data_IF_118283349673
#
_entry.id   IF_118283349673
#
_cell.length_a   1.000
_cell.length_b   1.000
_cell.length_c   1.000
_cell.angle_alpha   90.00
_cell.angle_beta   90.00
_cell.angle_gamma   90.00
#
_symmetry.space_group_name_H-M   'P 1'
#
loop_
_entity.id
_entity.type
_entity.pdbx_description
1 polymer ?
#
# COMPACT_ATOMS: atom_id res chain seq x y z
N UNK A 1 -3.24 25.43 -0.96
CA UNK A 1 -3.49 23.67 -0.58
C UNK A 1 -2.42 23.14 -0.85
N UNK A 2 -2.07 22.71 0.03
CA UNK A 2 -1.52 21.05 -0.57
C UNK A 2 -2.26 20.28 -1.15
N UNK A 3 -1.81 19.22 -2.04
CA UNK A 3 -3.12 18.25 -2.05
C UNK A 3 -2.38 17.26 -1.32
N UNK A 4 -3.76 16.68 -0.80
CA UNK A 4 -3.61 15.10 0.54
C UNK A 4 -3.60 14.38 -0.29
N UNK A 5 -2.40 13.57 -0.52
CA UNK A 5 -2.23 12.13 -1.13
C UNK A 5 -3.09 10.84 -0.57
N UNK A 6 -4.08 10.19 -0.61
CA UNK A 6 -4.83 9.44 -0.51
C UNK A 6 -4.38 7.89 -1.12
N UNK A 7 -3.84 6.74 -0.31
CA UNK A 7 -3.31 6.11 -1.35
C UNK A 7 -4.52 5.16 -0.87
N UNK A 8 -4.96 4.11 -2.12
CA UNK A 8 -5.67 3.25 -2.25
C UNK A 8 -5.34 1.93 -1.96
N UNK A 9 -6.03 0.61 -1.45
CA UNK A 9 -5.36 -0.89 -1.26
C UNK A 9 -4.76 -0.90 -2.63
N UNK A 10 -4.81 -0.91 -3.95
CA UNK A 10 -4.28 -1.47 -5.19
C UNK A 10 -3.53 -1.02 -5.22
N UNK A 11 -2.80 0.52 -5.26
CA UNK A 11 -1.82 1.10 -5.31
C UNK A 11 -0.61 0.40 -4.51
N UNK A 12 -1.07 -0.07 -3.25
CA UNK A 12 -0.08 -0.25 -2.27
C UNK A 12 -0.15 -2.58 -2.59
N UNK A 13 -0.79 -2.77 -2.86
CA UNK A 13 -0.47 -4.25 -3.65
C UNK A 13 0.08 -3.92 -4.82
N UNK A 14 -0.16 -3.38 -5.64
CA UNK A 14 0.70 -3.12 -7.08
C UNK A 14 1.75 -3.19 -6.82
N UNK A 15 2.39 -2.03 -5.74
CA UNK A 15 3.68 -1.83 -5.04
C UNK A 15 4.57 -2.74 -4.72
N UNK A 16 3.67 -3.29 -4.03
CA UNK A 16 4.47 -4.76 -3.34
C UNK A 16 4.91 -6.02 -4.02
N UNK A 17 3.86 -6.32 -4.90
CA UNK A 17 3.56 -7.41 -6.29
C UNK A 17 4.56 -6.84 -7.38
N UNK A 18 5.25 -6.02 -7.44
CA UNK A 18 5.86 -5.29 -8.69
C UNK A 18 5.16 -5.52 -9.71
N UNK A 19 4.00 -5.20 -9.86
CA UNK A 19 3.08 -4.77 -11.04
C UNK A 19 3.57 -3.71 -11.92
N UNK A 20 3.53 -3.32 -12.82
CA UNK A 20 4.24 -2.49 -14.36
C UNK A 20 3.92 -0.72 -13.53
N UNK A 21 3.00 -0.49 -12.73
CA UNK A 21 2.88 0.69 -12.75
C UNK A 21 3.59 1.56 -11.13
N UNK A 22 4.29 -0.05 -10.69
CA UNK A 22 4.90 0.02 -9.33
C UNK A 22 6.01 1.45 -9.62
N UNK A 23 6.35 1.96 -10.54
CA UNK A 23 7.61 2.68 -10.53
C UNK A 23 6.90 4.25 -10.44
N UNK A 24 6.01 4.23 -11.42
CA UNK A 24 4.55 5.63 -11.41
C UNK A 24 4.10 5.75 -10.00
N UNK A 25 3.70 4.68 -9.21
CA UNK A 25 3.30 4.92 -7.84
C UNK A 25 4.15 5.41 -6.74
N UNK A 26 5.39 4.66 -6.48
CA UNK A 26 6.82 5.04 -5.63
C UNK A 26 7.33 6.62 -6.13
N UNK A 27 6.77 6.79 -7.42
CA UNK A 27 7.49 8.54 -7.58
C UNK A 27 6.45 9.01 -6.94
N UNK A 28 5.04 8.80 -6.92
CA UNK A 28 4.07 9.35 -5.86
C UNK A 28 4.13 9.91 -4.85
N UNK A 29 4.64 8.82 -4.35
CA UNK A 29 4.66 8.82 -2.91
C UNK A 29 5.83 9.92 -2.54
N UNK A 30 7.22 9.39 -3.24
CA UNK A 30 8.53 10.09 -2.71
C UNK A 30 8.13 11.62 -2.80
N UNK A 31 7.27 11.96 -4.12
CA UNK A 31 7.30 13.43 -4.22
C UNK A 31 6.14 13.78 -3.04
N UNK A 32 5.55 12.99 -2.30
CA UNK A 32 4.04 13.68 -1.43
C UNK A 32 4.99 14.13 -0.13
N UNK A 33 4.56 15.28 0.30
CA UNK A 33 5.02 15.64 1.73
C UNK A 33 4.60 14.94 2.87
N UNK A 34 3.15 14.03 2.11
CA UNK A 34 2.47 12.99 3.26
C UNK A 34 1.72 12.51 2.42
N UNK A 35 1.48 11.28 2.73
CA UNK A 35 0.51 10.58 2.13
C UNK A 35 -0.55 9.46 3.04
N UNK A 36 -1.84 9.10 3.20
CA UNK A 36 -2.69 8.67 4.20
C UNK A 36 -3.01 7.57 3.52
N UNK A 37 -3.59 6.39 4.07
CA UNK A 37 -4.04 5.54 4.07
C UNK A 37 -4.84 4.97 4.85
N UNK A 38 -6.69 4.84 4.53
CA UNK A 38 -7.70 3.95 5.72
C UNK A 38 -7.38 3.30 6.03
N UNK A 39 -7.33 2.80 7.19
CA UNK A 39 -7.33 1.84 7.95
C UNK A 39 -8.22 0.41 7.45
N UNK A 40 -9.50 0.55 6.65
CA UNK A 40 -10.06 -0.13 5.69
C UNK A 40 -9.25 -0.82 4.47
N UNK A 41 -8.41 0.40 4.01
CA UNK A 41 -7.95 -0.20 2.95
C UNK A 41 -6.66 -0.91 3.59
N UNK A 42 -5.72 -0.02 4.58
CA UNK A 42 -4.91 -1.26 4.84
C UNK A 42 -5.24 -2.52 5.28
N UNK A 43 -6.28 -2.83 5.72
CA UNK A 43 -6.61 -4.23 6.20
C UNK A 43 -7.25 -5.06 4.73
N UNK A 44 -7.72 -4.38 4.01
CA UNK A 44 -7.70 -4.96 2.36
C UNK A 44 -7.00 -5.63 1.92
N UNK A 45 -5.85 -4.36 2.13
CA UNK A 45 -4.30 -4.88 1.67
C UNK A 45 -3.32 -5.79 1.73
N UNK A 46 -3.39 -6.24 3.38
CA UNK A 46 -3.63 -7.21 4.04
C UNK A 46 -3.98 -8.68 3.69
N UNK A 47 -4.97 -8.92 3.91
CA UNK A 47 -5.89 -9.70 3.05
C UNK A 47 -5.67 -9.83 1.90
N UNK A 48 -5.60 -9.04 0.85
CA UNK A 48 -5.25 -9.79 -0.54
C UNK A 48 -3.37 -9.92 -0.59
N UNK A 49 -2.71 -9.57 0.03
CA UNK A 49 -1.57 -10.06 0.33
C UNK A 49 -1.01 -10.74 1.03
N UNK A 50 -1.80 -11.12 2.13
CA UNK A 50 -1.49 -12.79 2.61
C UNK A 50 -2.27 -13.82 1.89
N UNK A 51 -2.94 -13.38 1.39
CA UNK A 51 -3.63 -14.75 -0.30
C UNK A 51 -2.70 -14.91 -0.91
N UNK A 52 -1.64 -13.97 -1.58
CA UNK A 52 -0.80 -14.17 -2.63
C UNK A 52 0.38 -14.55 -2.11
N UNK A 53 0.97 -14.06 -0.72
CA UNK A 53 2.47 -13.96 -0.51
C UNK A 53 2.34 -14.94 0.71
N UNK A 54 2.84 -16.20 -0.02
CA UNK A 54 3.65 -17.31 1.19
C UNK A 54 4.58 -16.82 2.41
N UNK A 55 3.61 -16.85 3.59
CA UNK A 55 4.43 -16.52 5.16
C UNK A 55 4.05 -14.99 5.48
N UNK A 56 3.26 -14.40 4.96
CA UNK A 56 2.81 -13.23 5.70
C UNK A 56 1.71 -13.06 6.52
N UNK A 57 1.99 -12.85 8.09
CA UNK A 57 1.32 -13.54 8.64
C UNK A 57 1.00 -12.28 9.57
N UNK A 58 -0.43 -12.24 10.45
CA UNK A 58 -1.07 -11.61 10.59
C UNK A 58 -0.04 -10.51 12.28
N UNK A 59 0.82 -11.59 12.62
CA UNK A 59 1.60 -11.24 13.42
C UNK A 59 2.96 -10.41 13.31
N UNK A 60 3.02 -10.15 12.38
CA UNK A 60 4.36 -9.05 12.37
C UNK A 60 2.95 -7.47 12.35
N UNK A 61 1.91 -7.56 12.51
CA UNK A 61 1.60 -6.40 13.02
C UNK A 61 1.21 -5.92 14.63
N UNK A 62 1.13 -6.89 15.18
CA UNK A 62 1.28 -6.60 16.85
C UNK A 62 2.84 -6.28 17.36
N UNK A 63 3.51 -5.81 16.28
CA UNK A 63 4.19 -4.45 17.47
C UNK A 63 4.17 -2.64 16.83
#
# INVERSE_FOLDING_TARGET
MTAQLAVDSSAIVAIVTGEPEQAAFRNLLDAAPAAFCSTASFVETFIVLSARITGLTASELDE
#
